data_IF_388357689311
#
_entry.id   IF_388357689311
#
_cell.length_a   1.000
_cell.length_b   1.000
_cell.length_c   1.000
_cell.angle_alpha   90.00
_cell.angle_beta   90.00
_cell.angle_gamma   90.00
#
_symmetry.space_group_name_H-M   'P 1'
#
loop_
_entity.id
_entity.type
_entity.pdbx_description
1 polymer ?
#
# COMPACT_ATOMS: atom_id res chain seq x y z
N UNK A 1 -12.76 -7.27 -11.05
CA UNK A 1 -13.74 -7.03 -10.12
C UNK A 1 -14.07 -8.06 -8.96
N UNK A 2 -14.32 -9.23 -9.44
CA UNK A 2 -14.60 -10.19 -8.69
C UNK A 2 -13.87 -10.79 -7.76
N UNK A 3 -12.36 -11.12 -7.66
CA UNK A 3 -11.57 -11.05 -6.46
C UNK A 3 -10.87 -9.67 -5.87
N UNK A 4 -11.97 -8.82 -5.83
CA UNK A 4 -11.51 -7.69 -4.39
C UNK A 4 -10.98 -7.55 -3.40
N UNK A 5 -10.04 -9.06 -3.55
CA UNK A 5 -8.32 -8.98 -2.65
C UNK A 5 -7.95 -10.29 -2.32
N UNK A 6 -8.87 -11.40 -2.84
CA UNK A 6 -8.93 -12.97 -3.09
C UNK A 6 -7.41 -13.39 -3.28
N UNK A 7 -6.79 -14.15 -2.73
CA UNK A 7 -6.98 -15.23 -1.38
C UNK A 7 -5.40 -14.92 -0.72
N UNK A 8 -5.68 -15.59 0.43
CA UNK A 8 -4.66 -16.04 0.96
C UNK A 8 -3.83 -17.10 0.57
N UNK A 9 -2.63 -17.06 0.46
CA UNK A 9 -1.53 -18.29 -0.24
C UNK A 9 -2.56 -19.68 -0.14
N UNK A 10 -3.19 -20.01 0.75
CA UNK A 10 -4.27 -21.02 0.94
C UNK A 10 -5.36 -20.87 0.40
N UNK A 11 -5.82 -21.43 -0.89
CA UNK A 11 -7.06 -21.34 -1.41
C UNK A 11 -8.45 -21.65 -0.73
N UNK A 12 -8.34 -22.66 0.20
CA UNK A 12 -9.38 -23.64 0.77
C UNK A 12 -10.04 -22.27 2.25
N UNK A 13 -9.62 -21.27 2.50
CA UNK A 13 -10.55 -19.91 2.99
C UNK A 13 -11.13 -19.23 2.12
N UNK A 14 -12.32 -19.18 1.53
CA UNK A 14 -13.22 -18.44 0.32
C UNK A 14 -13.63 -17.12 1.23
N UNK A 15 -13.19 -16.45 2.45
CA UNK A 15 -13.42 -15.01 2.79
C UNK A 15 -12.26 -14.53 2.91
N UNK A 16 -10.77 -15.04 3.10
CA UNK A 16 -9.56 -14.50 3.16
C UNK A 16 -9.34 -13.63 2.41
N UNK A 17 -9.61 -12.03 2.22
CA UNK A 17 -9.23 -10.92 1.13
C UNK A 17 -9.40 -9.83 2.15
N UNK A 18 -8.75 -8.40 1.82
CA UNK A 18 -8.60 -7.01 1.94
C UNK A 18 -10.13 -6.74 2.20
N UNK A 19 -11.15 -6.72 1.65
CA UNK A 19 -12.38 -5.95 1.37
C UNK A 19 -13.23 -6.71 2.74
N UNK A 20 -12.72 -7.99 3.26
CA UNK A 20 -13.41 -8.78 4.18
C UNK A 20 -12.82 -8.14 5.36
N UNK A 21 -11.33 -8.40 5.15
CA UNK A 21 -11.14 -7.27 6.66
C UNK A 21 -11.26 -6.12 6.77
N UNK A 22 -10.72 -5.00 5.98
CA UNK A 22 -11.19 -3.85 6.20
C UNK A 22 -12.84 -4.17 7.01
N UNK A 23 -14.10 -5.17 6.40
CA UNK A 23 -15.27 -4.22 6.94
C UNK A 23 -15.24 -4.89 7.87
N UNK A 24 -14.82 -5.82 8.25
CA UNK A 24 -14.64 -6.54 10.18
C UNK A 24 -14.13 -5.64 10.89
N UNK A 25 -12.86 -5.29 10.32
CA UNK A 25 -11.96 -4.73 11.36
C UNK A 25 -11.97 -3.08 11.36
N UNK A 26 -12.87 -2.61 10.72
CA UNK A 26 -13.61 -1.20 11.11
C UNK A 26 -15.24 -1.06 11.41
N UNK A 27 -15.24 -2.55 11.50
CA UNK A 27 -16.81 -2.49 12.01
C UNK A 27 -17.92 -1.81 10.98
N UNK A 28 -17.65 -2.40 9.53
CA UNK A 28 -18.44 -1.47 8.00
C UNK A 28 -18.20 -0.03 7.83
N UNK A 29 -16.89 0.39 8.62
CA UNK A 29 -17.06 1.73 8.27
C UNK A 29 -16.00 2.12 7.08
N UNK A 30 -15.25 1.18 6.58
CA UNK A 30 -14.70 0.79 5.72
C UNK A 30 -14.91 -0.42 4.62
N UNK A 31 -15.40 0.43 3.51
CA UNK A 31 -16.11 -1.08 2.76
C UNK A 31 -15.21 -1.25 1.11
N UNK A 32 -14.86 -1.57 0.69
CA UNK A 32 -14.07 -1.75 -0.80
C UNK A 32 -15.25 -2.44 -1.72
N UNK A 33 -15.69 -1.43 -2.99
CA UNK A 33 -16.45 -1.86 -4.07
C UNK A 33 -16.46 -1.33 -5.46
N UNK A 34 -16.39 -2.06 -6.29
CA UNK A 34 -16.09 -1.49 -7.53
C UNK A 34 -16.14 -0.35 -7.53
N UNK A 35 -17.10 0.41 -7.43
CA UNK A 35 -17.25 1.91 -7.37
C UNK A 35 -16.55 2.74 -6.86
N UNK A 36 -14.91 2.03 -6.05
CA UNK A 36 -14.33 2.73 -5.15
C UNK A 36 -13.28 2.20 -5.50
N UNK A 37 -12.71 1.16 -6.19
CA UNK A 37 -11.55 0.73 -6.61
C UNK A 37 -11.51 0.48 -7.95
N UNK A 38 -10.24 1.23 -8.27
CA UNK A 38 -10.00 0.82 -9.86
C UNK A 38 -8.71 0.00 -9.97
N UNK A 39 -8.82 -0.73 -10.98
CA UNK A 39 -7.23 -1.18 -10.82
C UNK A 39 -7.21 -1.19 -12.55
N UNK A 40 -5.95 -0.72 -12.29
CA UNK A 40 -5.49 -0.25 -14.82
C UNK A 40 -4.26 -1.62 -14.42
N UNK A 41 -4.06 -1.90 -15.61
CA UNK A 41 -3.01 -2.72 -16.12
C UNK A 41 -3.49 -4.58 -16.45
N UNK A 42 -2.19 -5.43 -16.29
CA UNK A 42 -1.00 -4.98 -16.57
C UNK A 42 -0.16 -4.04 -17.06
N UNK A 43 0.18 -3.04 -17.14
CA UNK A 43 1.74 -1.98 -17.93
C UNK A 43 2.72 -2.18 -17.92
N UNK A 44 2.90 -1.77 -18.87
CA UNK A 44 4.34 -1.86 -19.24
C UNK A 44 5.37 -0.45 -19.06
N UNK A 45 5.71 -0.26 -17.94
CA UNK A 45 6.54 0.94 -17.79
C UNK A 45 8.57 0.99 -18.10
N UNK A 46 8.37 1.98 -18.99
CA UNK A 46 9.68 1.95 -20.08
C UNK A 46 10.94 2.00 -18.62
N UNK A 47 11.98 1.53 -19.03
CA UNK A 47 13.45 1.50 -18.15
C UNK A 47 13.79 2.81 -17.65
N UNK A 48 13.27 3.76 -18.42
CA UNK A 48 13.67 5.21 -18.36
C UNK A 48 13.26 6.27 -19.39
N UNK A 49 12.79 7.33 -18.33
CA UNK A 49 12.18 8.08 -19.04
C UNK A 49 12.25 9.78 -18.12
N UNK A 50 11.20 10.25 -18.72
CA UNK A 50 11.17 11.55 -18.23
C UNK A 50 9.54 11.99 -17.53
N UNK A 51 9.27 12.33 -16.32
CA UNK A 51 8.33 12.57 -16.01
C UNK A 51 7.52 13.72 -15.90
N UNK A 52 6.19 13.97 -16.61
CA UNK A 52 5.54 15.17 -17.05
C UNK A 52 5.04 16.00 -16.11
N UNK A 53 5.42 17.09 -15.93
CA UNK A 53 4.29 17.83 -14.96
C UNK A 53 3.29 17.23 -14.60
N UNK A 54 3.13 17.97 -13.23
CA UNK A 54 3.37 18.70 -12.74
C UNK A 54 4.33 18.25 -11.55
N UNK A 55 4.71 16.76 -11.47
CA UNK A 55 5.47 16.11 -10.66
C UNK A 55 6.88 16.45 -10.06
N UNK A 56 7.42 17.19 -9.44
CA UNK A 56 8.95 17.93 -9.04
C UNK A 56 9.24 16.97 -7.69
N UNK A 57 10.26 16.25 -8.06
CA UNK A 57 11.23 15.97 -7.32
C UNK A 57 12.60 16.73 -7.06
N UNK A 58 13.51 16.50 -6.29
CA UNK A 58 15.02 17.16 -5.80
C UNK A 58 15.78 16.29 -6.86
N UNK A 59 15.12 15.55 -7.15
CA UNK A 59 16.81 14.85 -8.33
C UNK A 59 16.52 14.87 -9.80
N UNK A 60 15.38 15.89 -10.20
CA UNK A 60 14.83 16.38 -11.29
C UNK A 60 13.60 15.48 -12.41
N UNK A 61 13.39 15.33 -13.19
CA UNK A 61 11.95 14.75 -13.59
C UNK A 61 12.72 13.42 -14.45
N UNK A 62 13.79 13.09 -14.27
CA UNK A 62 14.33 11.79 -15.04
C UNK A 62 14.04 10.58 -14.39
N UNK A 63 14.04 9.55 -14.16
CA UNK A 63 13.15 8.64 -13.87
C UNK A 63 14.09 6.79 -14.50
N UNK A 64 14.30 6.04 -13.55
CA UNK A 64 15.04 4.88 -14.33
C UNK A 64 14.19 3.82 -13.26
N UNK A 65 13.79 3.09 -13.97
CA UNK A 65 13.12 1.47 -13.17
C UNK A 65 14.51 0.10 -13.01
N UNK A 66 15.43 0.81 -13.35
CA UNK A 66 16.52 -0.08 -13.32
C UNK A 66 17.10 0.16 -11.48
N UNK A 67 16.67 0.63 -10.81
CA UNK A 67 17.12 1.11 -9.80
C UNK A 67 16.19 1.79 -8.32
N UNK A 68 15.88 1.36 -7.34
CA UNK A 68 15.37 2.44 -6.16
C UNK A 68 16.04 3.41 -5.96
N UNK A 69 17.15 4.29 -6.27
CA UNK A 69 17.60 5.54 -5.75
C UNK A 69 17.18 6.56 -5.78
N UNK A 70 17.88 7.65 -4.97
CA UNK A 70 17.10 8.74 -4.75
C UNK A 70 15.80 8.36 -4.74
N UNK A 71 15.06 9.02 -5.51
CA UNK A 71 13.25 9.11 -5.34
C UNK A 71 12.64 8.18 -6.89
N UNK A 72 13.60 7.03 -7.47
CA UNK A 72 13.04 6.79 -8.26
C UNK A 72 11.94 5.75 -8.27
N UNK A 73 11.97 5.17 -6.66
CA UNK A 73 10.59 4.22 -6.39
C UNK A 73 9.35 5.19 -6.37
N UNK A 74 9.40 6.37 -6.07
CA UNK A 74 8.08 7.57 -6.05
C UNK A 74 7.92 8.27 -7.89
N UNK A 75 8.83 8.08 -8.12
CA UNK A 75 8.64 8.21 -10.04
C UNK A 75 7.95 7.53 -10.66
N UNK A 76 7.89 6.56 -9.59
CA UNK A 76 7.63 4.87 -10.76
C UNK A 76 5.74 5.11 -10.52
N UNK A 77 4.87 6.27 -9.17
CA UNK A 77 4.05 6.29 -9.34
C UNK A 77 3.42 7.50 -10.12
N UNK A 78 4.32 8.96 -9.92
CA UNK A 78 4.52 10.00 -10.65
C UNK A 78 4.31 9.49 -12.16
N UNK A 79 4.62 8.75 -12.44
CA UNK A 79 4.47 7.87 -14.43
C UNK A 79 3.05 7.60 -14.30
N UNK A 80 2.94 6.49 -13.71
CA UNK A 80 1.55 5.80 -13.43
C UNK A 80 0.71 6.88 -13.65
N UNK A 81 0.30 7.60 -12.55
CA UNK A 81 -0.30 8.55 -12.50
C UNK A 81 -0.81 9.31 -13.93
N UNK A 82 0.10 9.74 -14.81
CA UNK A 82 0.15 10.28 -15.94
C UNK A 82 -0.46 9.33 -17.08
N UNK A 83 0.34 8.18 -17.27
CA UNK A 83 -0.37 7.22 -18.10
C UNK A 83 -1.91 6.96 -17.65
N UNK A 84 -2.07 7.06 -16.32
CA UNK A 84 -3.77 6.22 -15.49
C UNK A 84 -4.48 7.88 -16.48
N UNK A 85 -4.13 9.29 -16.04
CA UNK A 85 -4.96 10.01 -16.86
C UNK A 85 -4.87 10.37 -18.11
N UNK A 86 -4.12 9.65 -18.79
CA UNK A 86 -4.03 10.01 -20.40
C UNK A 86 -4.82 9.16 -21.02
N UNK A 87 -4.31 7.39 -20.49
CA UNK A 87 -5.62 6.71 -21.13
C UNK A 87 -6.24 6.38 -20.97
N UNK A 88 -7.24 6.17 -19.80
CA UNK A 88 -8.05 6.00 -18.98
C UNK A 88 -8.91 7.19 -18.27
N UNK A 89 -8.39 8.13 -17.92
CA UNK A 89 -9.22 9.59 -17.89
C UNK A 89 -9.23 9.36 -16.19
N UNK A 90 -8.22 8.48 -15.36
CA UNK A 90 -8.23 8.62 -13.93
C UNK A 90 -7.55 9.26 -13.46
N UNK A 91 -8.03 10.39 -12.46
CA UNK A 91 -6.68 10.89 -11.57
C UNK A 91 -6.64 10.17 -10.69
N UNK A 92 -5.13 9.72 -9.99
CA UNK A 92 -4.99 9.23 -9.11
C UNK A 92 -4.90 9.66 -7.97
N UNK A 93 -4.58 11.36 -8.15
CA UNK A 93 -5.21 11.93 -6.92
C UNK A 93 -6.28 12.13 -6.28
N UNK A 94 -7.27 11.19 -6.47
CA UNK A 94 -8.62 11.41 -6.32
C UNK A 94 -8.92 10.27 -5.10
N UNK A 95 -8.11 9.22 -5.08
CA UNK A 95 -7.75 8.22 -4.14
C UNK A 95 -6.95 8.08 -3.07
N UNK A 96 -7.07 7.86 -1.98
CA UNK A 96 -6.59 7.80 -0.78
C UNK A 96 -5.40 7.20 -1.29
N UNK A 97 -5.53 6.15 -1.60
CA UNK A 97 -4.44 5.29 -1.33
C UNK A 97 -4.02 4.31 -2.82
N UNK A 98 -2.98 4.60 -3.11
CA UNK A 98 -2.56 4.19 -4.91
C UNK A 98 -1.41 2.81 -4.28
N UNK A 99 -1.81 1.86 -5.29
CA UNK A 99 -1.07 0.82 -4.96
C UNK A 99 -0.17 -0.05 -6.28
N UNK A 100 1.25 -0.07 -6.63
CA UNK A 100 1.61 -0.70 -7.63
C UNK A 100 2.10 -2.14 -6.92
N UNK A 101 1.88 -3.20 -7.93
CA UNK A 101 1.73 -4.06 -8.01
C UNK A 101 2.68 -4.33 -8.67
N UNK A 102 3.63 -5.09 -8.32
CA UNK A 102 5.38 -4.94 -9.22
C UNK A 102 5.37 -6.69 -9.32
N UNK A 103 6.01 -6.62 -10.59
CA UNK A 103 6.60 -8.26 -10.91
C UNK A 103 7.49 -9.13 -9.81
N UNK A 104 7.25 -10.50 -9.86
CA UNK A 104 7.76 -10.67 -8.55
C UNK A 104 9.14 -10.91 -8.73
N UNK A 105 9.93 -10.48 -7.20
CA UNK A 105 11.45 -10.25 -6.83
C UNK A 105 12.11 -9.40 -7.68
N UNK A 106 11.09 -8.14 -7.77
CA UNK A 106 11.77 -7.11 -8.82
C UNK A 106 12.74 -6.24 -7.39
N UNK A 107 11.75 -6.12 -5.98
CA UNK A 107 12.89 -5.59 -5.16
C UNK A 107 14.30 -5.99 -4.99
N UNK A 108 14.43 -7.19 -4.66
CA UNK A 108 15.30 -8.14 -4.75
C UNK A 108 16.27 -8.12 -5.82
N UNK A 109 16.01 -8.01 -7.16
CA UNK A 109 16.74 -7.88 -8.21
C UNK A 109 17.53 -6.37 -8.68
N UNK A 110 16.56 -5.81 -7.98
CA UNK A 110 17.14 -3.98 -8.56
C UNK A 110 17.78 -3.36 -7.20
N UNK A 111 18.70 -2.70 -7.81
CA UNK A 111 19.76 -2.10 -6.95
C UNK A 111 19.13 -1.13 -6.72
N UNK A 112 19.22 -0.78 -4.79
CA UNK A 112 18.81 0.46 -3.53
C UNK A 112 17.31 0.08 -3.33
N UNK A 113 16.68 -1.36 -4.01
CA UNK A 113 15.44 -1.64 -3.26
C UNK A 113 15.34 -2.34 -1.88
N UNK A 114 16.44 -2.34 -1.83
CA UNK A 114 16.77 -3.21 -0.21
C UNK A 114 15.97 -4.28 0.16
N UNK A 115 15.28 -5.24 -1.02
CA UNK A 115 14.28 -6.63 -0.73
C UNK A 115 13.31 -6.72 -0.29
N UNK A 116 12.80 -5.34 -0.20
CA UNK A 116 11.25 -5.22 0.48
C UNK A 116 10.00 -6.26 -0.05
N UNK A 117 9.35 -6.97 0.74
CA UNK A 117 8.07 -7.20 -0.29
C UNK A 117 7.03 -6.40 -0.32
N UNK A 118 6.95 -5.68 0.60
CA UNK A 118 6.56 -4.52 0.89
C UNK A 118 6.88 -3.46 1.08
N UNK A 119 6.03 -2.22 0.61
CA UNK A 119 6.23 -0.71 1.16
C UNK A 119 5.17 0.39 1.53
N UNK A 120 5.78 0.75 1.92
CA UNK A 120 4.11 1.91 2.28
C UNK A 120 4.78 3.38 3.02
N UNK A 121 4.28 4.20 2.47
CA UNK A 121 4.13 5.78 2.45
C UNK A 121 3.93 5.82 4.39
N UNK A 122 3.86 6.29 5.88
CA UNK A 122 3.57 6.68 6.79
C UNK A 122 2.98 7.70 6.59
N UNK A 123 1.45 7.60 6.17
CA UNK A 123 0.68 8.89 6.23
C UNK A 123 0.21 9.25 4.88
N UNK A 124 -0.54 10.07 4.58
CA UNK A 124 -0.81 10.99 3.50
C UNK A 124 0.74 11.99 2.60
N UNK A 125 1.10 11.44 1.62
CA UNK A 125 1.60 12.91 -0.02
C UNK A 125 0.24 13.82 0.57
N UNK A 126 0.67 15.11 0.60
CA UNK A 126 -0.67 16.21 0.52
C UNK A 126 -0.50 16.52 -0.86
N UNK A 127 -1.09 15.93 -1.63
CA UNK A 127 -2.17 16.21 -3.07
C UNK A 127 -3.37 16.04 -2.76
N UNK A 128 -4.20 17.55 -3.04
CA UNK A 128 -5.77 17.42 -2.52
C UNK A 128 -6.36 17.78 -3.80
N UNK A 129 -7.37 17.24 -4.05
CA UNK A 129 -8.13 17.32 -5.04
C UNK A 129 -9.86 17.47 -4.55
N UNK A 130 -10.67 17.90 -5.91
CA UNK A 130 -12.07 18.50 -5.05
C UNK A 130 -12.51 16.29 -4.97
N UNK A 131 -12.43 16.10 -5.22
CA UNK A 131 -12.66 14.39 -5.17
C UNK A 131 -12.23 13.94 -3.35
N UNK A 132 -10.64 14.61 -2.75
CA UNK A 132 -10.00 14.15 -1.80
C UNK A 132 -9.29 15.35 -1.64
N UNK A 133 -10.12 15.47 -0.45
CA UNK A 133 -9.60 16.34 0.51
C UNK A 133 -9.29 16.06 2.11
N UNK A 134 -8.64 14.81 2.25
CA UNK A 134 -7.67 13.61 2.48
C UNK A 134 -5.99 13.85 2.18
N UNK A 135 -5.64 13.28 1.17
CA UNK A 135 -5.12 13.65 0.40
C UNK A 135 -4.50 11.93 -0.18
N UNK A 136 -3.34 11.20 -0.46
CA UNK A 136 -2.93 10.54 -1.59
C UNK A 136 -1.87 9.59 -0.42
N UNK A 137 -1.99 8.46 -0.11
CA UNK A 137 -0.68 7.54 0.27
C UNK A 137 0.15 6.42 -1.05
N UNK A 138 0.99 6.28 -1.03
CA UNK A 138 1.71 5.24 -1.91
C UNK A 138 1.97 3.85 -1.40
N UNK A 139 1.62 3.12 -1.97
CA UNK A 139 2.46 1.59 -1.80
C UNK A 139 3.25 1.29 -2.98
N UNK A 140 4.05 -0.19 -2.50
CA UNK A 140 4.59 -1.06 -3.26
C UNK A 140 4.76 -2.30 -2.56
N UNK A 141 4.16 -3.27 -4.17
CA UNK A 141 3.88 -4.62 -3.18
C UNK A 141 4.54 -5.73 -4.20
N UNK A 142 5.53 -6.19 -3.88
CA UNK A 142 6.05 -6.65 -4.48
C UNK A 142 5.47 -8.69 -5.40
N UNK A 143 5.60 -8.48 -6.08
CA UNK A 143 4.40 -9.86 -6.77
C UNK A 143 5.00 -11.19 -6.09
N UNK A 144 6.35 -11.55 -5.27
CA UNK A 144 6.88 -12.72 -4.56
C UNK A 144 5.71 -12.91 -3.14
N UNK A 145 5.16 -11.51 -3.07
CA UNK A 145 4.14 -11.53 -1.27
C UNK A 145 2.83 -11.45 -2.21
N UNK A 146 2.48 -11.55 -3.18
CA UNK A 146 1.27 -11.27 -3.79
C UNK A 146 0.37 -12.63 -3.14
N UNK A 147 -0.92 -11.47 -2.44
CA UNK A 147 -1.72 -13.07 -2.25
C UNK A 147 -1.17 -13.06 -0.37
N UNK A 148 -0.49 -12.54 -0.09
CA UNK A 148 0.36 -12.15 1.35
C UNK A 148 -0.66 -11.11 2.53
N UNK A 149 -1.58 -11.66 2.81
CA UNK A 149 -2.78 -10.28 3.35
C UNK A 149 -2.11 -9.57 4.64
N UNK A 150 -1.60 -10.48 5.34
CA UNK A 150 -1.02 -9.74 6.49
C UNK A 150 0.31 -8.43 6.33
N UNK A 151 0.98 -8.70 5.29
CA UNK A 151 1.89 -8.10 4.64
C UNK A 151 1.47 -6.45 4.21
N UNK A 152 0.21 -6.53 2.99
CA UNK A 152 -0.07 -6.14 2.04
C UNK A 152 -1.24 -5.31 3.44
N UNK A 153 -1.60 -5.62 4.44
CA UNK A 153 -2.90 -4.75 5.80
C UNK A 153 -1.50 -4.21 6.72
N UNK A 154 -0.69 -4.64 6.74
CA UNK A 154 0.97 -3.55 7.63
C UNK A 154 1.17 -2.82 7.00
N UNK A 155 1.13 -2.96 5.91
CA UNK A 155 1.38 -1.67 4.89
C UNK A 155 0.44 -0.86 4.45
N UNK A 156 -1.12 -0.73 4.61
CA UNK A 156 -2.15 0.00 4.63
C UNK A 156 -2.34 0.76 6.24
N UNK A 157 -1.69 0.12 7.46
CA UNK A 157 -1.67 1.03 8.23
C UNK A 157 -0.95 1.88 8.34
N UNK A 158 0.58 1.51 7.94
CA UNK A 158 1.35 3.20 7.36
C UNK A 158 0.51 4.13 6.72
N UNK A 159 0.37 3.72 6.02
CA UNK A 159 -0.57 4.35 4.70
C UNK A 159 -1.76 5.02 5.33
N UNK A 160 -2.43 4.86 6.41
CA UNK A 160 -3.29 5.44 7.30
C UNK A 160 -2.56 6.40 8.48
N UNK A 161 -0.97 5.70 8.84
CA UNK A 161 0.13 6.95 9.32
C UNK A 161 -0.06 6.56 10.86
N UNK A 162 -0.07 5.13 10.94
CA UNK A 162 0.55 4.04 11.86
C UNK A 162 1.87 3.47 11.90
N UNK A 163 2.66 4.04 13.36
CA UNK A 163 3.67 3.69 13.30
C UNK A 163 3.64 1.54 13.63
N UNK A 164 4.62 1.13 13.82
CA UNK A 164 4.78 -0.23 13.95
C UNK A 164 4.25 -0.34 15.84
N UNK A 165 3.68 -1.48 15.59
CA UNK A 165 2.99 -1.46 17.18
C UNK A 165 4.26 -2.36 18.26
N UNK A 166 4.01 -2.15 18.91
CA UNK A 166 5.60 -2.77 19.76
C UNK A 166 4.95 -3.17 21.42
N UNK A 167 5.45 -4.03 22.43
CA UNK A 167 5.51 -3.85 24.00
C UNK A 167 6.78 -3.58 24.49
N UNK A 168 6.26 -2.79 25.33
CA UNK A 168 7.57 -2.67 26.18
C UNK A 168 8.84 -4.05 26.74
N UNK A 169 9.80 -3.41 26.38
CA UNK A 169 10.98 -4.11 26.04
C UNK A 169 10.92 -4.51 25.09
N UNK A 170 10.38 -4.50 24.13
CA UNK A 170 10.95 -5.01 22.69
C UNK A 170 11.07 -6.42 22.53
N UNK A 171 11.49 -6.72 21.61
CA UNK A 171 11.70 -8.25 21.19
C UNK A 171 13.23 -8.18 19.73
N UNK A 172 13.63 -9.19 19.49
CA UNK A 172 14.74 -9.24 18.47
C UNK A 172 14.67 -8.00 16.89
N UNK A 173 13.25 -8.03 16.76
CA UNK A 173 12.83 -7.08 15.74
C UNK A 173 12.68 -5.31 16.02
N UNK A 174 13.15 -5.00 17.35
CA UNK A 174 13.02 -3.82 17.73
C UNK A 174 11.63 -2.81 18.21
N UNK A 175 11.08 -2.64 17.31
CA UNK A 175 9.93 -2.09 17.05
C UNK A 175 8.33 -2.60 16.52
N UNK A 176 8.36 -3.97 16.29
CA UNK A 176 7.48 -4.90 15.83
C UNK A 176 7.00 -5.86 16.27
N UNK A 177 7.15 -5.55 17.87
CA UNK A 177 7.00 -6.84 18.52
C UNK A 177 5.43 -7.02 19.54
N UNK A 178 4.51 -6.21 18.74
CA UNK A 178 3.17 -6.52 19.47
C UNK A 178 2.45 -7.38 17.93
N UNK A 179 2.42 -8.49 18.75
CA UNK A 179 1.81 -9.87 17.62
C UNK A 179 0.48 -9.66 17.75
N UNK A 180 -0.25 -9.04 18.48
CA UNK A 180 -1.67 -8.89 18.09
C UNK A 180 -2.02 -8.17 17.34
N UNK A 181 -1.17 -6.76 17.20
CA UNK A 181 -1.57 -6.42 16.01
C UNK A 181 -1.12 -6.35 14.58
N UNK A 182 -1.91 -5.82 13.30
CA UNK A 182 -1.13 -6.13 12.27
C UNK A 182 0.11 -5.35 12.13
N UNK A 183 0.31 -4.33 12.84
CA UNK A 183 0.97 -3.31 12.52
C UNK A 183 2.82 -4.03 13.71
N UNK A 184 2.48 -5.37 13.92
CA UNK A 184 3.51 -5.89 14.36
C UNK A 184 4.19 -6.96 13.34
N UNK A 185 5.59 -7.58 13.49
CA UNK A 185 6.05 -7.85 12.76
C UNK A 185 5.06 -9.62 12.44
N UNK A 186 5.49 -9.52 10.80
CA UNK A 186 4.92 -11.03 10.36
C UNK A 186 5.18 -11.90 10.53
N UNK A 187 3.92 -13.12 10.92
CA UNK A 187 4.78 -14.30 12.22
C UNK A 187 3.87 -15.29 11.55
N UNK A 188 3.10 -15.17 10.67
CA UNK A 188 2.26 -16.81 10.18
C UNK A 188 1.32 -16.39 11.43
N UNK A 189 1.14 -15.53 12.12
CA UNK A 189 -0.21 -15.83 13.32
C UNK A 189 -1.80 -15.58 12.50
N UNK A 190 -1.94 -15.37 11.39
CA UNK A 190 -3.08 -14.79 10.66
C UNK A 190 -3.48 -13.31 10.75
N UNK A 191 -4.33 -13.19 9.91
CA UNK A 191 -4.83 -12.16 9.92
C UNK A 191 -5.12 -10.96 11.35
N UNK A 192 -4.75 -10.37 11.62
CA UNK A 192 -5.15 -9.37 12.83
C UNK A 192 -5.43 -8.49 12.49
N UNK A 193 -7.02 -7.96 13.18
CA UNK A 193 -7.13 -6.40 13.38
C UNK A 193 -5.89 -5.71 13.99
N UNK A 194 -6.22 -4.63 13.39
CA UNK A 194 -5.06 -3.40 14.37
C UNK A 194 -5.81 -3.48 16.03
N UNK A 195 -4.91 -3.57 16.98
CA UNK A 195 -5.16 -3.47 18.04
C UNK A 195 -5.82 -1.99 18.75
N UNK A 196 -6.07 -1.62 19.74
CA UNK A 196 -7.30 -0.91 20.06
C UNK A 196 -6.72 0.60 19.99
N UNK A 197 -5.26 0.95 20.24
CA UNK A 197 -5.01 2.02 20.22
C UNK A 197 -4.76 2.58 18.57
N UNK A 198 -4.45 1.86 17.63
CA UNK A 198 -4.27 2.14 16.35
C UNK A 198 -5.99 1.73 15.87
N UNK A 199 -7.05 1.20 16.25
CA UNK A 199 -7.94 1.46 15.88
C UNK A 199 -8.56 2.38 16.10
N UNK A 200 -8.38 3.11 17.44
CA UNK A 200 -8.48 4.78 17.89
C UNK A 200 -8.20 5.60 17.47
N UNK A 201 -6.66 5.54 16.79
CA UNK A 201 -6.11 6.50 15.50
C UNK A 201 -6.71 6.93 14.90
N UNK A 202 -7.31 5.57 13.73
CA UNK A 202 -7.53 5.79 12.56
C UNK A 202 -9.91 5.51 12.67
N UNK A 203 -10.53 6.26 14.07
CA UNK A 203 -11.66 6.20 14.09
C UNK A 203 -12.55 5.05 13.99
N UNK A 204 -11.99 3.84 13.76
CA UNK A 204 -12.41 2.36 13.88
C UNK A 204 -12.95 1.90 15.29
N UNK A 205 -12.61 2.45 16.39
CA UNK A 205 -13.05 1.66 17.47
C UNK A 205 -13.95 2.31 18.62
N UNK A 206 -14.66 3.29 17.54
CA UNK A 206 -15.57 3.80 18.12
C UNK A 206 -16.86 3.02 17.73
N UNK A 207 -18.21 2.67 18.47
CA UNK A 207 -19.42 2.27 18.08
C UNK A 207 -19.88 3.48 17.26
N UNK A 208 -20.93 2.99 16.17
CA UNK A 208 -21.71 3.73 15.49
C UNK A 208 -23.10 3.07 16.12
#
# INVERSE_FOLDING_TARGET
VADMFFVGRNTLMKNRNIATYFRTCSYGKVNLYPSNVKILGPVQVPCNGTLNAPHSFGSGSAFSTNDCFADNLFKWHAWLDSWASENYGVNADDYHHRILILPSNVTFNIPGCGGFLSASMVGKWTRFTAANAWGTSMMWWDGLDFGDLETVLHEFGHAYGMAHANIPGGCLYIDQCDWTCAMGLKGRQSIRCFNAPHNWQIGWGNSV
#
